data_IF_876604741841
#
_entry.id   IF_876604741841
#
_cell.length_a   1.000
_cell.length_b   1.000
_cell.length_c   1.000
_cell.angle_alpha   90.00
_cell.angle_beta   90.00
_cell.angle_gamma   90.00
#
_symmetry.space_group_name_H-M   'P 1'
#
loop_
_entity.id
_entity.type
_entity.pdbx_description
1 polymer ?
#
# COMPACT_ATOMS: atom_id res chain seq x y z
N UNK A 1 -11.59 -5.49 -2.34
CA UNK A 1 -10.22 -5.02 -1.52
C UNK A 1 -11.04 -4.99 0.34
N UNK A 2 -12.42 -5.08 0.46
CA UNK A 2 -12.92 -5.35 1.96
C UNK A 2 -12.45 -4.50 3.16
N UNK A 3 -12.25 -3.08 2.65
CA UNK A 3 -11.41 -1.86 3.46
C UNK A 3 -12.06 -0.86 3.37
N UNK A 4 -12.37 0.43 4.30
CA UNK A 4 -12.62 1.56 4.03
C UNK A 4 -11.59 2.35 3.36
N UNK A 5 -12.06 3.42 2.70
CA UNK A 5 -11.24 4.43 1.86
C UNK A 5 -11.98 5.34 2.42
N UNK A 6 -11.12 6.38 2.78
CA UNK A 6 -11.86 7.49 3.07
C UNK A 6 -10.86 8.99 2.61
N UNK A 7 -11.15 9.76 2.10
CA UNK A 7 -11.08 10.98 1.42
C UNK A 7 -10.89 12.18 2.13
N UNK A 8 -10.04 12.94 2.39
CA UNK A 8 -9.17 14.65 2.75
C UNK A 8 -9.12 15.37 1.62
N UNK A 9 -10.60 15.94 1.43
CA UNK A 9 -10.09 16.66 0.48
C UNK A 9 -10.46 18.46 0.57
N UNK A 10 -9.75 19.22 0.92
CA UNK A 10 -10.31 20.74 1.75
C UNK A 10 -10.96 21.20 0.28
N UNK A 11 -12.06 21.90 1.01
CA UNK A 11 -12.93 22.72 0.13
C UNK A 11 -12.77 24.13 0.11
N UNK A 12 -12.36 24.07 -1.61
CA UNK A 12 -11.85 25.60 -2.10
C UNK A 12 -13.23 26.40 -1.95
N UNK A 13 -13.14 27.37 -2.00
CA UNK A 13 -13.80 28.43 -2.23
C UNK A 13 -14.03 28.71 -3.42
N UNK A 14 -15.43 29.13 -3.93
CA UNK A 14 -16.24 29.12 -5.18
C UNK A 14 -15.87 27.71 -5.98
N UNK A 15 -15.45 26.44 -5.73
CA UNK A 15 -16.12 25.30 -6.58
C UNK A 15 -17.21 24.65 -5.82
N UNK A 16 -17.81 24.26 -6.97
CA UNK A 16 -19.36 24.02 -6.00
C UNK A 16 -18.63 22.17 -5.64
N UNK A 17 -19.52 21.71 -4.53
CA UNK A 17 -19.31 20.74 -3.56
C UNK A 17 -19.60 19.44 -4.62
N UNK A 18 -18.86 18.87 -5.67
CA UNK A 18 -19.27 17.61 -5.70
C UNK A 18 -18.89 17.94 -7.86
N UNK A 19 -17.63 18.84 -8.07
CA UNK A 19 -17.76 18.64 -9.23
C UNK A 19 -17.52 17.48 -10.30
N UNK A 20 -17.86 16.07 -9.27
CA UNK A 20 -17.82 14.82 -10.00
C UNK A 20 -16.45 13.99 -9.73
N UNK A 21 -15.55 14.35 -9.54
CA UNK A 21 -13.98 14.15 -9.26
C UNK A 21 -14.47 12.79 -7.88
N UNK A 22 -14.79 13.50 -6.98
CA UNK A 22 -14.94 12.07 -5.69
C UNK A 22 -15.51 10.98 -6.43
N UNK A 23 -16.84 11.32 -6.84
CA UNK A 23 -17.94 10.12 -7.40
C UNK A 23 -17.38 9.55 -8.81
N UNK A 24 -16.13 9.78 -9.31
CA UNK A 24 -15.19 8.98 -10.51
C UNK A 24 -14.13 8.12 -9.45
N UNK A 25 -13.59 8.93 -8.37
CA UNK A 25 -12.05 8.06 -7.51
C UNK A 25 -13.65 6.96 -7.05
N UNK A 26 -14.46 7.09 -6.32
CA UNK A 26 -15.22 6.06 -5.63
C UNK A 26 -15.45 4.73 -6.83
N UNK A 27 -16.32 5.50 -7.92
CA UNK A 27 -16.84 4.18 -8.95
C UNK A 27 -15.30 3.32 -9.43
N UNK A 28 -14.23 4.07 -9.58
CA UNK A 28 -12.68 3.17 -9.98
C UNK A 28 -12.63 2.74 -8.87
N UNK A 29 -12.63 2.81 -6.98
CA UNK A 29 -12.26 1.82 -5.88
C UNK A 29 -13.55 0.96 -6.36
N UNK A 30 -14.59 0.80 -6.89
CA UNK A 30 -15.35 -0.26 -6.55
C UNK A 30 -15.43 -1.21 -8.22
N UNK A 31 -14.83 -0.70 -8.97
CA UNK A 31 -13.95 -0.90 -10.12
C UNK A 31 -12.95 -2.15 -10.27
N UNK A 32 -11.99 -1.36 -9.47
CA UNK A 32 -11.47 -2.79 -9.05
C UNK A 32 -11.11 -3.42 -8.28
N UNK A 33 -12.42 -3.04 -7.05
CA UNK A 33 -13.05 -4.23 -6.31
C UNK A 33 -13.61 -5.43 -6.69
N UNK A 34 -14.65 -4.63 -8.31
CA UNK A 34 -14.86 -5.79 -8.67
C UNK A 34 -14.42 -6.57 -9.68
N UNK A 35 -12.75 -6.40 -10.06
CA UNK A 35 -11.93 -7.21 -11.08
C UNK A 35 -11.04 -7.96 -10.28
N UNK A 36 -10.61 -6.89 -9.12
CA UNK A 36 -9.31 -7.48 -8.40
C UNK A 36 -9.28 -8.25 -7.13
N UNK A 37 -10.67 -7.94 -6.82
CA UNK A 37 -10.57 -8.76 -5.36
C UNK A 37 -10.18 -10.30 -5.29
N UNK A 38 -9.34 -10.82 -4.87
CA UNK A 38 -9.17 -12.21 -4.87
C UNK A 38 -10.76 -13.21 -4.27
N UNK A 39 -11.43 -12.26 -3.43
CA UNK A 39 -12.57 -12.91 -2.60
C UNK A 39 -14.16 -13.20 -3.62
N UNK A 40 -13.64 -12.87 -4.73
CA UNK A 40 -15.00 -12.59 -5.44
C UNK A 40 -14.10 -13.76 -6.71
N UNK A 41 -15.64 -14.71 -6.96
CA UNK A 41 -15.12 -15.23 -8.02
C UNK A 41 -15.39 -14.97 -9.19
N UNK A 42 -16.37 -13.99 -9.46
CA UNK A 42 -16.36 -13.84 -11.02
C UNK A 42 -15.42 -12.54 -11.11
N UNK A 43 -14.54 -12.16 -10.01
CA UNK A 43 -13.42 -11.35 -10.69
C UNK A 43 -12.37 -11.88 -11.88
N UNK A 44 -11.65 -11.01 -12.47
CA UNK A 44 -10.73 -11.34 -13.20
C UNK A 44 -9.70 -11.83 -12.76
N UNK A 45 -9.31 -11.45 -11.48
CA UNK A 45 -7.91 -12.02 -10.86
C UNK A 45 -8.35 -13.12 -10.28
N UNK A 46 -9.23 -13.30 -9.82
CA UNK A 46 -10.03 -15.19 -9.16
C UNK A 46 -10.05 -15.94 -10.69
N UNK A 47 -10.55 -15.10 -11.67
CA UNK A 47 -10.81 -16.48 -13.06
C UNK A 47 -9.48 -16.45 -13.86
N UNK A 48 -8.71 -15.64 -13.90
CA UNK A 48 -7.04 -15.61 -14.48
C UNK A 48 -6.53 -16.91 -13.45
N UNK A 49 -6.32 -16.37 -12.13
CA UNK A 49 -5.44 -17.15 -11.15
C UNK A 49 -6.04 -19.04 -11.59
N UNK A 50 -7.27 -19.02 -11.60
CA UNK A 50 -7.83 -20.38 -11.87
C UNK A 50 -7.90 -21.03 -13.19
N UNK A 51 -6.89 -20.11 -14.07
CA UNK A 51 -6.80 -20.76 -15.57
C UNK A 51 -8.58 -20.67 -16.89
N UNK A 52 -9.31 -20.25 -15.64
CA UNK A 52 -10.15 -20.50 -16.14
C UNK A 52 -10.37 -18.99 -16.86
N UNK A 53 -9.91 -17.56 -17.42
CA UNK A 53 -9.83 -16.42 -18.45
C UNK A 53 -8.42 -16.12 -18.78
N UNK A 54 -8.09 -16.32 -19.89
CA UNK A 54 -6.89 -16.13 -20.15
C UNK A 54 -5.92 -14.24 -19.48
N UNK A 55 -5.04 -13.73 -19.76
CA UNK A 55 -4.73 -12.62 -19.72
C UNK A 55 -5.04 -11.69 -20.51
N UNK A 56 -5.26 -12.30 -21.90
CA UNK A 56 -5.43 -11.43 -23.20
C UNK A 56 -7.19 -10.85 -22.66
N UNK A 57 -7.83 -11.61 -22.08
CA UNK A 57 -9.31 -11.04 -22.10
C UNK A 57 -9.31 -10.77 -20.67
N UNK A 58 -8.80 -10.47 -19.62
CA UNK A 58 -8.80 -10.08 -18.77
C UNK A 58 -8.61 -8.30 -18.83
N UNK A 59 -9.55 -7.33 -18.30
CA UNK A 59 -8.72 -5.89 -17.98
C UNK A 59 -7.50 -5.56 -18.00
N UNK A 60 -7.46 -4.75 -19.43
CA UNK A 60 -6.07 -4.38 -19.82
C UNK A 60 -5.06 -3.94 -18.55
N UNK A 61 -5.47 -3.55 -17.50
CA UNK A 61 -4.37 -3.37 -16.17
C UNK A 61 -3.96 -4.41 -15.26
N UNK A 62 -4.90 -5.46 -15.41
CA UNK A 62 -4.43 -6.65 -14.80
C UNK A 62 -2.85 -7.25 -15.35
N UNK A 63 -2.56 -6.74 -16.71
CA UNK A 63 -1.21 -7.21 -17.22
C UNK A 63 -0.47 -5.58 -16.52
N UNK A 64 -0.74 -4.45 -16.56
CA UNK A 64 0.43 -3.33 -15.91
C UNK A 64 0.14 -4.02 -14.94
N UNK A 65 -0.97 -4.60 -13.92
CA UNK A 65 -0.38 -4.59 -12.61
C UNK A 65 0.76 -5.85 -12.20
N UNK A 66 0.47 -6.63 -13.24
CA UNK A 66 1.67 -7.96 -13.44
C UNK A 66 2.97 -7.78 -13.70
N UNK A 67 3.71 -6.98 -14.27
CA UNK A 67 4.31 -6.16 -14.91
C UNK A 67 4.58 -5.91 -13.55
N UNK A 68 4.32 -4.53 -12.93
CA UNK A 68 4.85 -3.78 -12.12
C UNK A 68 4.93 -5.38 -10.55
N UNK A 69 3.83 -5.88 -10.25
CA UNK A 69 4.55 -7.05 -9.20
C UNK A 69 6.14 -7.73 -9.76
N UNK A 70 5.95 -7.93 -11.07
CA UNK A 70 7.33 -8.98 -11.47
C UNK A 70 8.53 -7.97 -11.49
N UNK A 71 8.46 -6.41 -11.66
CA UNK A 71 9.32 -5.73 -11.27
C UNK A 71 9.48 -5.77 -9.49
N UNK A 72 8.63 -5.94 -8.77
CA UNK A 72 9.10 -5.44 -7.52
C UNK A 72 9.39 -6.61 -6.90
N UNK A 73 8.79 -8.24 -7.78
CA UNK A 73 9.51 -9.75 -7.15
C UNK A 73 10.97 -9.24 -7.33
N UNK A 74 11.64 -8.97 -8.63
CA UNK A 74 12.70 -9.25 -8.47
C UNK A 74 13.75 -8.23 -8.28
N UNK A 75 13.05 -7.10 -7.26
CA UNK A 75 14.16 -5.41 -6.48
C UNK A 75 14.17 -6.63 -5.27
N UNK A 76 12.57 -7.28 -4.77
CA UNK A 76 12.83 -7.70 -3.47
C UNK A 76 13.68 -8.96 -3.35
N UNK A 77 14.13 -9.35 -4.73
CA UNK A 77 14.81 -11.17 -4.54
C UNK A 77 13.92 -12.18 -4.32
N UNK A 78 12.46 -11.58 -4.73
CA UNK A 78 11.35 -13.15 -4.47
C UNK A 78 10.72 -12.66 -3.48
N UNK A 79 11.14 -11.60 -1.75
CA UNK A 79 10.20 -11.43 -1.15
C UNK A 79 8.22 -10.95 -1.26
N UNK A 80 8.34 -10.11 -2.36
CA UNK A 80 7.59 -9.85 -2.34
C UNK A 80 6.95 -11.01 -4.17
N UNK A 81 5.58 -11.70 -3.68
CA UNK A 81 4.88 -12.64 -4.28
C UNK A 81 3.23 -12.18 -4.40
N UNK A 82 3.13 -12.36 -6.12
CA UNK A 82 1.70 -12.68 -6.30
C UNK A 82 0.83 -14.16 -5.86
N UNK A 83 1.96 -15.09 -5.58
CA UNK A 83 0.90 -16.21 -5.20
C UNK A 83 1.70 -16.93 -3.95
N UNK A 84 1.93 -15.51 -2.47
CA UNK A 84 1.45 -16.11 -1.13
C UNK A 84 0.48 -17.39 -1.13
N UNK A 85 1.61 -18.45 -0.32
CA UNK A 85 0.87 -19.61 -0.27
C UNK A 85 0.62 -20.54 -1.43
N UNK A 86 0.99 -20.12 -2.30
CA UNK A 86 0.93 -21.18 -3.38
C UNK A 86 -1.04 -20.47 -4.28
N UNK A 87 -1.59 -19.64 -3.79
CA UNK A 87 -2.62 -19.27 -4.26
C UNK A 87 -1.91 -17.54 -4.98
N UNK A 88 -2.66 -17.53 -6.39
CA UNK A 88 -2.65 -16.12 -7.14
C UNK A 88 -3.46 -14.97 -6.28
N UNK A 89 -2.95 -14.02 -5.73
CA UNK A 89 -3.28 -13.24 -5.31
C UNK A 89 -2.10 -11.89 -5.47
N UNK A 90 -2.50 -10.79 -5.65
CA UNK A 90 -1.76 -9.37 -6.44
C UNK A 90 -2.16 -8.33 -5.42
N UNK A 91 -3.00 -8.48 -4.33
CA UNK A 91 -3.46 -7.46 -3.52
C UNK A 91 -2.18 -6.88 -2.66
N UNK A 92 -1.28 -7.38 -2.40
CA UNK A 92 -0.08 -6.73 -1.65
C UNK A 92 0.47 -5.65 -2.66
N UNK A 93 0.26 -5.40 -3.96
CA UNK A 93 0.44 -4.23 -4.86
C UNK A 93 -0.68 -3.75 -5.15
N UNK A 94 -2.23 -4.49 -5.19
CA UNK A 94 -3.51 -3.46 -5.74
C UNK A 94 -3.82 -2.43 -5.35
N UNK A 95 -3.67 -2.74 -3.72
CA UNK A 95 -4.20 -1.80 -2.64
C UNK A 95 -3.41 -0.43 -3.04
N UNK A 96 -2.39 -0.25 -2.73
CA UNK A 96 -1.80 1.29 -2.85
C UNK A 96 -2.00 1.63 -3.98
N UNK A 97 -1.58 0.41 -5.34
CA UNK A 97 -2.28 1.24 -6.88
C UNK A 97 -3.42 1.85 -7.02
N UNK A 98 -4.51 1.16 -6.43
CA UNK A 98 -5.88 1.27 -6.63
C UNK A 98 -5.69 2.94 -5.91
N UNK A 99 -5.51 3.14 -4.62
CA UNK A 99 -5.35 4.42 -3.81
C UNK A 99 -4.66 4.99 -4.17
N UNK A 100 -3.60 5.13 -5.11
CA UNK A 100 -2.85 6.08 -5.61
C UNK A 100 -3.69 6.50 -7.06
N UNK A 101 -4.25 5.58 -7.51
CA UNK A 101 -5.05 6.27 -8.79
C UNK A 101 -6.33 6.92 -8.43
N UNK A 102 -6.79 6.96 -7.40
CA UNK A 102 -8.15 7.33 -6.93
C UNK A 102 -7.47 8.59 -6.43
N UNK A 103 -6.39 9.26 -5.78
CA UNK A 103 -5.50 10.24 -5.82
C UNK A 103 -5.21 10.95 -7.06
N UNK A 104 -4.71 10.63 -8.15
CA UNK A 104 -4.24 10.99 -9.49
C UNK A 104 -6.06 11.76 -9.77
N UNK A 105 -6.92 10.71 -9.88
CA UNK A 105 -8.49 11.21 -10.23
C UNK A 105 -8.91 12.74 -9.79
N UNK A 106 -8.57 12.62 -8.27
CA UNK A 106 -8.68 14.06 -7.90
C UNK A 106 -7.49 15.21 -8.27
N UNK A 107 -6.44 14.75 -8.32
CA UNK A 107 -5.37 15.67 -8.82
C UNK A 107 -5.51 15.88 -10.23
N UNK A 108 -5.82 15.50 -11.24
CA UNK A 108 -6.42 15.71 -12.63
C UNK A 108 -7.73 16.01 -12.80
N UNK A 109 -8.54 16.45 -11.67
CA UNK A 109 -9.78 17.32 -11.57
C UNK A 109 -9.52 18.62 -10.59
N UNK A 110 -8.34 18.88 -10.87
CA UNK A 110 -7.59 20.10 -10.45
C UNK A 110 -7.88 19.99 -8.78
N UNK A 111 -8.15 19.20 -7.92
CA UNK A 111 -7.75 19.00 -6.35
C UNK A 111 -6.16 19.47 -5.90
N UNK A 112 -5.74 20.31 -5.71
CA UNK A 112 -4.24 20.71 -5.35
C UNK A 112 -3.87 19.87 -4.25
N UNK A 113 -4.23 19.47 -3.50
CA UNK A 113 -4.40 19.42 -1.72
C UNK A 113 -5.05 18.21 -1.27
N UNK A 114 -4.92 16.89 -1.51
CA UNK A 114 -5.88 15.94 -1.21
C UNK A 114 -5.42 14.83 -0.01
N UNK A 115 -5.85 14.00 0.63
CA UNK A 115 -5.01 12.40 0.89
C UNK A 115 -5.96 11.69 0.65
N UNK A 116 -5.76 10.15 0.47
CA UNK A 116 -6.52 8.76 0.18
C UNK A 116 -6.09 8.31 0.79
N UNK A 117 -6.82 7.66 2.07
CA UNK A 117 -6.48 6.93 2.83
C UNK A 117 -7.26 5.35 2.66
N UNK A 118 -6.81 4.40 2.32
CA UNK A 118 -7.80 2.80 2.53
C UNK A 118 -6.72 2.16 3.40
N UNK A 119 -7.30 1.37 4.42
CA UNK A 119 -6.93 0.75 5.55
C UNK A 119 -5.51 0.76 6.34
N UNK A 120 -5.17 2.10 6.35
CA UNK A 120 -3.63 2.60 7.23
C UNK A 120 -2.83 3.20 5.90
N UNK A 121 -3.00 3.19 4.75
CA UNK A 121 -1.93 3.24 4.19
C UNK A 121 -2.84 4.38 3.28
N UNK A 122 -1.90 5.98 3.19
CA UNK A 122 -1.98 6.95 2.54
C UNK A 122 -1.50 7.52 1.18
N UNK A 123 -2.65 7.52 0.18
CA UNK A 123 -1.57 8.66 -0.48
C UNK A 123 -1.93 10.37 -0.49
N UNK A 124 -0.79 11.12 -0.31
CA UNK A 124 -1.07 12.90 0.28
C UNK A 124 -0.90 13.03 -1.09
N UNK A 125 -1.37 13.84 -1.65
CA UNK A 125 -0.91 15.08 -2.94
C UNK A 125 -0.67 16.61 -2.15
N UNK A 126 -0.01 17.49 -2.72
CA UNK A 126 0.24 18.84 -2.80
C UNK A 126 1.34 19.36 -1.70
N UNK A 127 1.17 20.93 -1.58
CA UNK A 127 2.33 21.46 -0.86
C UNK A 127 1.58 21.38 0.72
N UNK A 128 0.39 20.92 1.12
CA UNK A 128 0.51 21.15 2.42
C UNK A 128 1.21 20.13 3.02
N UNK A 129 1.53 20.53 4.26
CA UNK A 129 2.06 19.44 4.98
C UNK A 129 1.25 18.27 6.16
N UNK A 130 1.28 17.40 5.53
CA UNK A 130 0.24 16.05 6.10
C UNK A 130 1.18 15.62 7.18
N UNK A 131 0.49 15.14 8.02
CA UNK A 131 0.44 14.28 9.24
C UNK A 131 -0.30 13.38 9.25
N UNK A 132 0.68 11.75 8.92
CA UNK A 132 -0.01 10.17 9.26
C UNK A 132 0.32 10.16 10.63
N UNK A 133 -0.54 9.40 11.52
CA UNK A 133 -0.14 8.71 13.08
C UNK A 133 0.45 7.25 12.76
N UNK A 134 1.30 7.20 12.87
CA UNK A 134 1.80 5.75 12.76
C UNK A 134 0.83 4.74 13.93
N UNK A 135 0.43 3.54 13.88
CA UNK A 135 -0.77 2.30 15.28
C UNK A 135 0.89 1.95 15.95
N UNK A 136 0.75 1.99 17.11
CA UNK A 136 2.16 1.10 17.85
C UNK A 136 0.88 -0.23 17.43
N UNK A 137 1.86 -1.45 17.17
CA UNK A 137 0.91 -2.91 16.96
C UNK A 137 1.00 -3.54 18.16
N UNK A 138 1.96 -2.65 19.45
CA UNK A 138 1.85 -3.86 20.46
C UNK A 138 0.64 -3.05 22.09
N UNK A 139 0.43 -1.85 21.67
CA UNK A 139 -0.68 -0.77 22.04
C UNK A 139 -1.29 -0.40 21.91
N UNK A 140 -2.49 -0.93 21.83
CA UNK A 140 -3.86 -0.44 20.83
C UNK A 140 -4.28 0.51 21.24
N UNK A 141 -4.60 1.55 20.78
CA UNK A 141 -5.17 2.79 20.32
C UNK A 141 -3.86 4.19 20.67
N UNK A 142 -2.98 3.33 20.71
CA UNK A 142 -1.35 4.34 20.68
C UNK A 142 -0.69 4.53 19.38
N UNK A 143 0.11 6.05 19.47
CA UNK A 143 0.88 5.78 18.18
C UNK A 143 2.45 5.35 18.70
N UNK A 144 2.55 4.91 17.61
CA UNK A 144 4.52 5.26 18.02
C UNK A 144 5.15 5.83 17.25
N UNK A 145 4.44 6.62 16.10
CA UNK A 145 5.16 7.83 15.81
C UNK A 145 4.09 8.73 14.75
N UNK A 146 4.67 10.21 14.80
CA UNK A 146 3.75 10.55 13.75
C UNK A 146 4.73 10.70 12.35
N UNK A 147 4.89 10.77 11.31
CA UNK A 147 5.18 10.74 10.50
C UNK A 147 4.59 12.07 9.29
N UNK A 148 5.49 13.15 8.85
CA UNK A 148 4.94 14.50 8.49
C UNK A 148 5.31 14.62 6.94
N UNK A 149 5.30 14.86 5.80
CA UNK A 149 5.38 15.28 5.12
C UNK A 149 4.33 16.10 3.61
N UNK A 150 5.05 16.27 2.42
CA UNK A 150 4.55 17.19 1.35
C UNK A 150 4.52 15.99 0.23
N UNK A 151 3.21 15.46 -0.79
CA UNK A 151 3.25 14.63 -1.93
C UNK A 151 3.80 13.79 -1.93
N UNK A 152 3.58 12.72 -1.05
CA UNK A 152 4.32 11.19 -0.15
C UNK A 152 3.39 10.72 0.17
N UNK A 153 3.71 9.14 -0.06
CA UNK A 153 2.90 7.95 0.66
C UNK A 153 3.07 7.31 2.00
N UNK A 154 2.58 6.35 2.77
CA UNK A 154 2.75 5.86 3.83
C UNK A 154 1.96 4.35 3.66
N UNK A 155 2.78 3.39 3.91
CA UNK A 155 2.28 2.46 3.96
C UNK A 155 2.82 1.50 5.16
N UNK A 156 1.82 0.48 6.09
CA UNK A 156 1.95 0.00 7.33
C UNK A 156 1.79 -1.53 6.70
N UNK A 157 2.51 -2.62 7.23
CA UNK A 157 2.57 -4.01 7.06
C UNK A 157 2.72 -4.45 8.35
N UNK A 158 1.71 -5.59 8.71
CA UNK A 158 2.16 -6.01 9.99
C UNK A 158 0.92 -6.65 10.52
N UNK A 159 1.23 -7.82 11.70
CA UNK A 159 0.05 -8.75 12.47
C UNK A 159 -1.06 -8.09 12.90
N UNK A 160 -1.06 -7.05 13.26
CA UNK A 160 -2.41 -6.22 13.77
C UNK A 160 -3.60 -5.84 13.33
N UNK A 161 -3.69 -6.11 11.96
CA UNK A 161 -4.67 -5.20 11.14
C UNK A 161 -5.15 -6.94 10.61
N UNK A 162 -4.63 -7.42 10.05
CA UNK A 162 -5.49 -8.96 9.35
C UNK A 162 -4.60 -10.32 10.31
N UNK A 163 -3.67 -10.37 11.19
CA UNK A 163 -3.14 -11.48 11.67
C UNK A 163 -2.11 -12.08 10.65
N UNK A 164 -1.73 -13.00 10.56
CA UNK A 164 -0.37 -13.43 9.80
C UNK A 164 -0.53 -13.98 8.29
N UNK A 165 -1.13 -13.16 7.61
CA UNK A 165 -1.60 -12.97 6.06
C UNK A 165 -0.01 -13.15 5.02
N UNK A 166 0.63 -12.09 5.98
CA UNK A 166 1.90 -12.00 4.98
C UNK A 166 2.98 -13.22 5.09
N UNK A 167 3.23 -13.80 4.46
CA UNK A 167 4.13 -15.33 4.29
C UNK A 167 5.97 -15.00 3.96
N UNK A 168 6.56 -15.39 4.74
CA UNK A 168 8.10 -15.33 3.44
C UNK A 168 8.08 -16.38 3.27
N UNK A 169 8.32 -16.27 1.66
CA UNK A 169 8.16 -17.18 0.20
C UNK A 169 9.05 -17.99 0.59
N UNK A 170 10.18 -17.81 1.13
CA UNK A 170 10.99 -18.71 1.64
C UNK A 170 11.44 -19.83 2.23
N UNK A 171 10.28 -19.75 3.50
CA UNK A 171 10.15 -20.50 4.79
C UNK A 171 8.78 -20.99 4.69
N UNK A 172 7.98 -20.05 3.77
CA UNK A 172 6.16 -20.98 3.54
C UNK A 172 5.50 -20.35 4.99
N UNK A 173 6.10 -19.37 6.04
CA UNK A 173 5.73 -19.38 7.08
C UNK A 173 5.32 -17.71 7.43
N UNK A 174 4.59 -17.46 8.46
CA UNK A 174 4.62 -16.04 8.29
C UNK A 174 6.17 -15.53 9.63
N UNK A 175 6.77 -14.13 9.15
CA UNK A 175 8.05 -13.85 9.70
C UNK A 175 7.77 -13.18 10.87
N UNK A 176 8.97 -13.75 11.08
CA UNK A 176 9.27 -13.77 12.61
C UNK A 176 10.31 -12.48 12.82
N UNK A 177 9.85 -11.61 14.16
CA UNK A 177 10.96 -10.53 14.55
C UNK A 177 10.50 -8.62 14.22
N UNK A 178 9.70 -9.11 13.14
CA UNK A 178 8.65 -7.75 13.34
C UNK A 178 7.43 -7.62 13.91
N UNK A 179 7.04 -6.92 14.81
CA UNK A 179 5.47 -6.42 14.49
C UNK A 179 4.79 -5.89 13.65
N UNK A 180 5.46 -4.69 13.15
CA UNK A 180 4.96 -3.70 12.08
C UNK A 180 6.26 -3.25 11.02
N UNK A 181 6.72 -3.24 10.21
CA UNK A 181 6.93 -1.94 9.04
C UNK A 181 6.28 -0.73 8.39
N UNK A 182 6.43 0.55 8.29
CA UNK A 182 5.73 1.37 7.93
C UNK A 182 6.75 1.85 6.50
N UNK A 183 6.30 1.60 5.44
CA UNK A 183 7.56 2.22 4.33
C UNK A 183 6.71 4.14 4.07
N UNK A 184 7.96 5.06 3.72
CA UNK A 184 7.39 6.30 3.33
C UNK A 184 8.34 6.18 2.15
N UNK A 185 7.63 6.76 1.16
CA UNK A 185 8.09 6.88 -1.37
C UNK A 185 6.96 8.10 -1.29
N UNK A 186 7.16 8.29 -2.19
CA UNK A 186 6.36 9.30 -3.02
C UNK A 186 5.28 8.57 -3.94
N UNK A 187 4.84 7.15 -4.10
CA UNK A 187 4.04 6.61 -4.45
C UNK A 187 3.64 5.32 -4.04
N UNK A 188 2.05 5.25 -3.55
CA UNK A 188 1.97 4.28 -3.02
C UNK A 188 1.73 2.95 -3.35
N UNK A 189 1.47 2.87 -4.37
CA UNK A 189 1.37 1.44 -4.93
C UNK A 189 2.98 0.97 -5.01
N UNK A 190 3.93 1.45 -5.02
CA UNK A 190 5.34 0.81 -4.91
C UNK A 190 5.58 1.02 -3.09
N UNK A 191 5.37 1.99 -2.45
CA UNK A 191 5.50 2.03 -1.14
C UNK A 191 4.97 0.71 -0.32
N UNK A 192 3.55 0.42 -0.45
CA UNK A 192 2.59 -0.40 0.13
C UNK A 192 3.45 -1.63 -0.53
N UNK A 193 3.67 -2.32 -1.56
CA UNK A 193 4.27 -3.62 -2.07
C UNK A 193 5.47 -3.84 -1.17
N UNK A 194 6.12 -2.38 -0.95
CA UNK A 194 7.84 -2.85 -0.15
C UNK A 194 7.34 -2.98 1.47
N UNK A 195 6.62 -2.16 1.63
CA UNK A 195 6.02 -2.83 3.42
C UNK A 195 6.25 -4.28 3.26
N UNK A 196 4.55 -4.50 2.32
CA UNK A 196 4.45 -5.79 2.37
C UNK A 196 6.36 -7.23 2.33
N UNK A 197 7.15 -6.65 1.21
CA UNK A 197 8.35 -7.30 1.12
C UNK A 197 8.95 -7.20 2.29
N UNK A 198 9.40 -6.18 2.57
CA UNK A 198 9.93 -5.85 3.94
C UNK A 198 9.66 -6.48 5.24
N UNK A 199 8.36 -6.59 4.95
CA UNK A 199 7.77 -7.53 6.53
C UNK A 199 7.84 -9.10 6.48
N UNK A 200 8.01 -9.17 4.80
CA UNK A 200 8.14 -10.50 4.66
C UNK A 200 9.79 -11.00 5.11
N UNK A 201 10.59 -10.38 4.65
CA UNK A 201 12.50 -9.98 5.19
C UNK A 201 12.76 -9.90 6.67
N UNK A 202 11.50 -9.65 7.10
CA UNK A 202 11.86 -9.57 8.75
C UNK A 202 13.25 -8.98 9.17
N UNK A 203 14.45 -9.62 9.98
CA UNK A 203 15.47 -9.08 10.35
C UNK A 203 16.30 -8.51 8.98
N UNK A 204 15.92 -8.72 7.88
CA UNK A 204 17.42 -8.10 6.27
C UNK A 204 16.37 -7.11 6.10
N UNK A 205 14.87 -6.66 6.50
CA UNK A 205 14.44 -5.44 5.67
C UNK A 205 15.00 -4.15 6.03
N UNK A 206 15.82 -3.74 7.00
CA UNK A 206 16.29 -3.05 7.21
C UNK A 206 17.50 -2.51 6.31
N UNK A 207 18.39 -3.82 5.85
CA UNK A 207 19.52 -2.87 5.39
C UNK A 207 18.97 -3.11 3.60
N UNK A 208 17.72 -3.79 2.87
CA UNK A 208 17.11 -3.91 1.96
C UNK A 208 16.29 -2.07 1.96
N UNK A 209 15.83 -2.00 2.36
CA UNK A 209 15.31 -0.78 2.45
C UNK A 209 15.91 0.37 2.18
N UNK A 210 17.44 0.24 3.26
CA UNK A 210 18.07 1.46 2.96
C UNK A 210 18.78 1.54 1.57
N UNK A 211 18.67 0.84 0.96
CA UNK A 211 19.52 0.31 -0.54
C UNK A 211 18.09 0.98 -1.43
N UNK A 212 17.01 0.84 -1.47
CA UNK A 212 15.71 1.53 -2.18
C UNK A 212 15.97 3.44 -2.20
N UNK A 213 16.60 4.01 -3.41
CA UNK A 213 16.42 5.44 -3.38
C UNK A 213 14.99 5.76 -3.27
N UNK A 214 14.50 7.05 -2.61
CA UNK A 214 13.49 7.35 -2.38
C UNK A 214 13.06 7.19 -1.21
N UNK A 215 12.96 5.95 -0.94
CA UNK A 215 12.29 5.36 0.47
C UNK A 215 12.58 4.85 1.41
N UNK A 216 12.16 5.25 2.68
CA UNK A 216 12.77 5.44 4.22
C UNK A 216 11.91 4.46 4.25
N UNK A 217 12.20 3.46 6.16
CA UNK A 217 11.77 2.79 7.04
C UNK A 217 11.12 2.87 8.18
N UNK A 218 10.39 2.81 9.10
CA UNK A 218 10.73 2.73 10.40
C UNK A 218 9.95 1.34 10.85
N UNK A 219 10.46 0.71 11.83
CA UNK A 219 9.84 -0.42 11.97
C UNK A 219 10.02 -0.41 13.88
N UNK A 220 8.63 -1.51 14.23
CA UNK A 220 8.91 -1.86 15.14
C UNK A 220 8.64 -3.37 15.56
N UNK A 221 9.64 -3.77 16.24
CA UNK A 221 10.31 -5.32 16.22
C UNK A 221 9.20 -5.99 17.55
N UNK A 222 9.07 -7.35 17.46
CA UNK A 222 8.24 -8.07 18.10
C UNK A 222 8.59 -7.97 19.62
N UNK A 223 9.71 -7.80 20.11
CA UNK A 223 9.93 -7.52 21.12
C UNK A 223 10.19 -6.37 21.97
N UNK A 224 9.68 -5.08 20.95
CA UNK A 224 9.63 -4.05 20.88
C UNK A 224 9.78 -2.74 20.70
N UNK A 225 11.71 -3.02 20.53
CA UNK A 225 12.22 -2.21 20.51
C UNK A 225 12.06 -1.83 18.98
N UNK A 226 12.51 -0.67 18.62
CA UNK A 226 12.36 0.27 17.12
C UNK A 226 13.70 0.38 16.49
N UNK A 227 13.54 0.40 15.04
CA UNK A 227 14.60 0.82 14.07
C UNK A 227 13.99 1.96 13.08
N UNK A 228 14.89 2.49 12.34
CA UNK A 228 14.74 3.27 11.37
C UNK A 228 15.96 3.30 10.53
N UNK A 229 16.13 3.89 8.87
CA UNK A 229 16.56 3.85 8.20
C UNK A 229 17.36 5.19 7.99
N UNK A 230 17.97 5.64 7.55
CA UNK A 230 19.10 6.61 8.22
C UNK A 230 18.75 8.23 7.76
N UNK A 231 17.90 8.51 6.36
CA UNK A 231 17.04 9.11 5.82
C UNK A 231 16.03 9.54 6.76
N UNK A 232 15.18 8.42 7.09
CA UNK A 232 13.68 8.59 7.89
C UNK A 232 13.25 9.69 8.70
N UNK A 233 14.79 10.32 9.17
CA UNK A 233 14.66 11.65 9.70
C UNK A 233 13.75 12.80 9.15
N UNK A 234 13.77 12.69 7.87
CA UNK A 234 13.22 13.87 7.17
C UNK A 234 11.67 13.91 7.27
N UNK A 235 10.99 12.82 7.36
CA UNK A 235 9.70 12.73 7.91
C UNK A 235 8.93 12.42 8.99
N UNK A 236 9.91 12.99 10.60
CA UNK A 236 9.72 12.82 11.49
C UNK A 236 8.78 14.24 11.83
N UNK A 237 7.31 14.29 12.01
CA UNK A 237 6.58 15.30 12.57
C UNK A 237 6.58 15.60 14.11
#
# INVERSE_FOLDING_TARGET
>A
MGTVVSFDVPARAGQPRGDGSLGRAVRWLHWVDATFSPYRDDSDVSRYGRGSLPLADCAPELAEVLEACAAISARSGGYFTTTPGGTFDPSGYVKGWAIERAAAILTAAGSAEHSVNGGGDVQCAGDRRWRIGIADPLHPGRLALVVAGRDFAVATSGVAERGAHIIDPYTGQSPAGLASITVVGARLAETDAYATAAFAMGSRARDWVEDLDGYEAFAVTAAGPTWQTSGFGRYRG
#
